data_IF_961405194202
#
_entry.id   IF_961405194202
#
_cell.length_a   1.000
_cell.length_b   1.000
_cell.length_c   1.000
_cell.angle_alpha   90.00
_cell.angle_beta   90.00
_cell.angle_gamma   90.00
#
_symmetry.space_group_name_H-M   'P 1'
#
loop_
_entity.id
_entity.type
_entity.pdbx_description
1 polymer ?
#
# COMPACT_ATOMS: atom_id res chain seq x y z
N UNK A 1 -12.95 5.47 3.56
CA UNK A 1 -11.97 6.39 4.47
C UNK A 1 -11.32 6.18 4.58
N UNK A 2 -9.53 6.34 4.83
CA UNK A 2 -8.79 5.99 5.14
C UNK A 2 -8.31 5.63 6.21
N UNK A 3 -7.39 4.56 7.24
CA UNK A 3 -6.68 4.81 8.46
C UNK A 3 -5.05 4.45 7.92
N UNK A 4 -4.52 5.13 8.72
CA UNK A 4 -3.07 5.78 8.61
C UNK A 4 -2.67 5.52 9.86
N UNK A 5 -1.63 4.77 9.71
CA UNK A 5 -0.88 3.69 11.30
C UNK A 5 0.70 4.28 11.43
N UNK A 6 0.84 5.05 12.43
CA UNK A 6 2.13 4.57 13.20
C UNK A 6 3.07 3.59 13.08
N UNK A 7 3.94 3.50 12.88
CA UNK A 7 4.63 2.00 13.53
C UNK A 7 5.85 2.63 14.26
N UNK A 8 6.55 3.52 14.17
CA UNK A 8 7.80 4.05 14.63
C UNK A 8 7.23 5.90 15.21
N UNK A 9 8.54 6.33 15.78
CA UNK A 9 8.22 7.81 16.76
C UNK A 9 8.61 8.76 15.11
N UNK A 10 8.86 8.02 14.18
CA UNK A 10 9.80 8.76 12.95
C UNK A 10 8.41 8.60 11.95
N UNK A 11 7.69 7.28 12.10
CA UNK A 11 6.49 7.46 11.53
C UNK A 11 4.96 8.80 11.96
N UNK A 12 5.17 8.68 13.93
CA UNK A 12 4.24 9.84 14.44
C UNK A 12 4.39 11.53 13.66
N UNK A 13 5.73 11.36 13.41
CA UNK A 13 6.26 13.04 13.30
C UNK A 13 4.86 12.95 11.73
N UNK A 14 4.80 12.37 10.79
CA UNK A 14 3.62 12.26 9.84
C UNK A 14 2.61 12.53 10.13
N UNK A 15 2.01 12.07 10.91
CA UNK A 15 0.39 11.81 11.33
C UNK A 15 0.31 13.71 12.00
N UNK A 16 1.45 14.05 12.82
CA UNK A 16 1.60 15.00 13.46
C UNK A 16 1.51 16.38 12.42
N UNK A 17 2.18 16.37 11.13
CA UNK A 17 2.56 17.24 10.19
C UNK A 17 1.63 17.23 9.46
N UNK A 18 0.44 16.18 8.89
CA UNK A 18 -0.66 16.09 8.23
C UNK A 18 -1.43 16.61 8.92
N UNK A 19 -1.66 16.44 10.30
CA UNK A 19 -2.78 17.45 11.05
C UNK A 19 -2.64 18.73 10.73
N UNK A 20 -1.95 19.44 10.54
CA UNK A 20 -1.92 20.76 10.19
C UNK A 20 -2.28 20.89 8.40
N UNK A 21 -2.20 19.92 7.94
CA UNK A 21 -1.96 20.29 6.27
C UNK A 21 -2.94 20.08 5.87
N UNK A 22 -4.11 19.39 6.36
CA UNK A 22 -5.25 18.59 5.82
C UNK A 22 -6.54 19.86 5.37
N UNK A 23 -7.38 19.62 4.58
CA UNK A 23 -8.08 20.61 4.85
C UNK A 23 -9.59 20.28 5.51
N UNK A 24 -10.36 21.37 5.89
CA UNK A 24 -11.44 21.14 6.63
C UNK A 24 -12.41 20.35 6.04
N UNK A 25 -12.31 20.08 4.80
CA UNK A 25 -13.39 19.15 3.35
C UNK A 25 -13.11 17.51 4.22
N UNK A 26 -12.24 17.51 5.13
CA UNK A 26 -11.52 16.24 5.48
C UNK A 26 -12.20 15.59 6.96
N UNK A 27 -13.06 14.92 7.72
CA UNK A 27 -13.47 14.66 8.47
C UNK A 27 -12.33 13.62 9.17
N UNK A 28 -11.52 14.38 10.18
CA UNK A 28 -10.35 13.66 10.68
C UNK A 28 -10.71 13.13 12.56
N UNK A 29 -10.11 11.43 12.17
CA UNK A 29 -10.50 10.93 13.82
C UNK A 29 -8.85 10.39 14.36
N UNK A 30 -8.82 10.56 14.95
CA UNK A 30 -7.47 10.61 16.12
C UNK A 30 -6.91 9.34 17.16
N UNK A 31 -6.21 8.51 16.94
CA UNK A 31 -6.11 7.90 18.38
C UNK A 31 -4.59 7.91 18.69
N UNK A 32 -3.96 7.61 19.87
CA UNK A 32 -2.78 7.52 19.67
C UNK A 32 -1.73 6.80 18.74
N UNK A 33 -1.88 6.14 18.01
CA UNK A 33 -0.46 5.67 17.00
C UNK A 33 -1.92 5.56 15.35
N UNK A 34 -3.01 6.37 15.31
CA UNK A 34 -3.51 6.45 14.25
C UNK A 34 -4.33 7.59 13.89
N UNK A 35 -4.20 7.77 12.54
CA UNK A 35 -5.38 8.73 11.68
C UNK A 35 -6.73 8.17 11.18
N UNK A 36 -7.43 8.84 11.17
CA UNK A 36 -8.95 8.16 10.60
C UNK A 36 -9.09 9.08 9.37
N UNK A 37 -9.07 9.02 8.31
CA UNK A 37 -9.02 10.42 7.11
C UNK A 37 -10.65 9.75 6.65
N UNK A 38 -12.18 10.67 6.70
CA UNK A 38 -13.39 10.31 5.91
C UNK A 38 -13.39 11.45 4.62
N UNK A 39 -13.05 10.99 3.67
CA UNK A 39 -13.07 12.15 2.53
C UNK A 39 -14.93 12.20 2.31
N UNK A 40 -14.81 13.12 1.23
CA UNK A 40 -16.57 13.42 1.06
C UNK A 40 -16.61 12.43 -0.25
N UNK A 41 -18.13 12.67 0.06
CA UNK A 41 -18.78 11.86 -1.57
C UNK A 41 -18.47 12.98 -2.33
N UNK A 42 -17.56 12.69 -3.95
CA UNK A 42 -17.61 13.52 -5.11
C UNK A 42 -19.19 13.27 -5.70
N UNK A 43 -19.75 15.27 -5.67
CA UNK A 43 -21.32 15.47 -6.42
C UNK A 43 -20.84 14.66 -7.98
N UNK A 44 -22.43 13.95 -7.96
CA UNK A 44 -22.67 13.62 -9.18
C UNK A 44 -22.75 14.63 -10.81
N UNK A 45 -22.76 15.79 -10.14
CA UNK A 45 -23.14 16.39 -11.02
C UNK A 45 -22.14 17.44 -11.37
N UNK A 46 -21.10 17.45 -11.56
CA UNK A 46 -19.40 17.52 -12.46
C UNK A 46 -19.48 16.95 -13.25
N UNK A 47 -18.89 17.62 -14.13
CA UNK A 47 -18.52 17.33 -15.58
C UNK A 47 -16.69 16.20 -15.03
N UNK A 48 -16.62 14.96 -15.97
CA UNK A 48 -15.90 14.13 -15.21
C UNK A 48 -14.05 14.47 -15.15
N UNK A 49 -13.82 15.79 -15.90
CA UNK A 49 -12.38 16.32 -15.35
C UNK A 49 -12.23 16.87 -14.01
N UNK A 50 -13.54 17.55 -13.77
CA UNK A 50 -13.92 17.96 -12.02
C UNK A 50 -13.68 16.48 -11.07
N UNK A 51 -14.48 15.91 -11.96
CA UNK A 51 -14.50 14.02 -11.37
C UNK A 51 -13.00 13.53 -10.65
N UNK A 52 -12.21 13.90 -12.02
CA UNK A 52 -10.82 12.99 -11.61
C UNK A 52 -10.40 14.30 -10.89
N UNK A 53 -10.32 14.94 -10.64
CA UNK A 53 -9.02 16.42 -9.79
C UNK A 53 -10.09 16.30 -8.38
N UNK A 54 -10.69 16.04 -8.45
CA UNK A 54 -11.83 15.63 -6.91
C UNK A 54 -11.29 14.97 -5.64
N UNK A 55 -11.39 15.34 -4.90
CA UNK A 55 -10.51 15.03 -2.85
C UNK A 55 -11.13 13.70 -3.15
N UNK A 56 -10.10 12.45 -3.15
CA UNK A 56 -10.72 11.32 -3.18
C UNK A 56 -9.46 10.49 -2.32
N UNK A 57 -9.47 9.07 -1.77
CA UNK A 57 -9.03 8.37 -0.72
C UNK A 57 -7.66 8.19 -1.12
N UNK A 58 -7.03 8.86 -2.78
CA UNK A 58 -5.56 8.90 -2.85
C UNK A 58 -4.62 9.99 -2.97
N UNK A 59 -5.68 11.19 -2.28
CA UNK A 59 -5.21 12.08 -1.87
C UNK A 59 -4.21 12.11 -0.58
N UNK A 60 -4.38 11.21 0.46
CA UNK A 60 -3.66 10.71 0.89
C UNK A 60 -2.14 10.57 1.14
N UNK A 61 -1.55 10.01 -0.24
CA UNK A 61 -0.48 9.89 -0.92
C UNK A 61 0.33 11.38 -0.80
N UNK A 62 -0.91 12.42 -2.04
CA UNK A 62 -0.29 13.74 -2.18
C UNK A 62 0.02 14.49 -0.54
N UNK A 63 -0.88 13.80 0.33
CA UNK A 63 -0.36 15.42 1.54
C UNK A 63 0.52 14.36 1.90
N UNK A 64 0.89 13.66 2.60
CA UNK A 64 2.25 12.86 2.63
C UNK A 64 3.56 13.75 2.29
N UNK A 65 3.30 13.46 0.65
CA UNK A 65 4.64 13.80 -0.20
C UNK A 65 4.67 15.76 -0.45
N UNK A 66 3.54 16.11 0.16
CA UNK A 66 3.25 17.36 -0.19
C UNK A 66 4.28 17.80 1.11
N UNK A 67 4.21 17.43 2.49
CA UNK A 67 4.20 17.56 4.02
C UNK A 67 6.04 17.54 3.68
N UNK A 68 6.04 16.51 3.54
CA UNK A 68 7.68 16.15 3.39
C UNK A 68 8.50 16.49 1.92
N UNK A 69 9.56 17.03 1.93
CA UNK A 69 10.16 17.71 0.63
C UNK A 69 11.84 16.94 0.67
N UNK A 70 11.89 16.16 -0.74
CA UNK A 70 13.33 15.99 -1.36
C UNK A 70 13.97 16.52 -1.68
N UNK A 71 14.61 17.46 -1.16
CA UNK A 71 15.59 18.35 -1.22
C UNK A 71 16.44 18.18 -2.32
N UNK A 72 17.60 16.97 -1.84
CA UNK A 72 18.55 16.07 -2.34
C UNK A 72 17.65 15.63 -4.02
N UNK A 73 17.03 15.66 -3.76
CA UNK A 73 16.12 14.83 -4.96
C UNK A 73 16.78 12.91 -4.90
N UNK A 74 16.96 12.80 -3.69
CA UNK A 74 17.19 10.86 -3.48
C UNK A 74 16.21 9.89 -4.30
N UNK A 75 16.49 9.36 -5.19
CA UNK A 75 15.58 8.57 -5.80
C UNK A 75 15.01 7.42 -4.85
N UNK A 76 13.28 7.44 -4.74
CA UNK A 76 13.00 6.42 -3.96
C UNK A 76 13.03 6.76 -2.13
N UNK A 77 13.18 8.20 -1.93
CA UNK A 77 13.68 9.00 -0.81
C UNK A 77 11.83 8.79 0.41
N UNK A 78 10.83 9.14 -0.23
CA UNK A 78 9.62 8.39 0.22
C UNK A 78 8.93 7.28 -0.71
N UNK A 79 9.23 6.28 -0.33
CA UNK A 79 8.73 5.20 -1.16
C UNK A 79 7.64 4.43 -0.50
N UNK A 80 6.36 4.58 -0.94
CA UNK A 80 5.03 3.61 -0.80
C UNK A 80 5.14 2.31 -1.61
N UNK A 81 5.07 1.25 -0.83
CA UNK A 81 4.99 -0.01 -1.25
C UNK A 81 3.48 -0.60 -0.81
N UNK A 82 2.36 -1.40 -2.14
CA UNK A 82 1.51 -1.67 -1.73
C UNK A 82 1.04 -2.68 -3.07
N UNK A 83 -0.80 -2.23 -2.25
CA UNK A 83 -1.41 -2.97 -2.93
C UNK A 83 -3.01 -1.85 -3.21
N UNK A 84 -3.49 -1.63 -4.63
CA UNK A 84 -5.05 -1.36 -4.99
C UNK A 84 -5.38 -2.73 -5.43
N UNK A 85 -6.78 -2.71 -4.63
CA UNK A 85 -7.44 -4.22 -5.02
C UNK A 85 -8.26 -3.63 -5.64
N UNK A 86 -8.86 -4.92 -6.33
CA UNK A 86 -9.93 -4.61 -7.62
C UNK A 86 -10.78 -3.42 -7.19
N UNK A 87 -11.42 -4.41 -6.55
CA UNK A 87 -13.00 -3.20 -5.77
C UNK A 87 -12.90 -1.66 -5.03
N UNK A 88 -11.50 -1.46 -5.28
CA UNK A 88 -10.96 -0.63 -5.24
C UNK A 88 -12.05 1.15 -6.45
N UNK A 89 -12.46 0.40 -7.57
CA UNK A 89 -13.02 0.86 -8.83
C UNK A 89 -14.16 1.39 -8.21
N UNK A 90 -15.09 0.30 -7.37
CA UNK A 90 -16.82 0.70 -6.56
C UNK A 90 -16.77 1.89 -5.41
N UNK A 91 -15.44 3.02 -5.62
CA UNK A 91 -15.26 3.82 -5.00
C UNK A 91 -15.26 5.18 -6.45
N UNK A 92 -15.43 4.60 -7.07
CA UNK A 92 -15.70 6.04 -8.21
C UNK A 92 -16.57 5.21 -9.58
N UNK A 93 -16.70 4.26 -9.48
CA UNK A 93 -18.23 4.05 -10.52
C UNK A 93 -18.81 3.13 -9.92
N UNK A 94 -20.39 3.23 -10.34
CA UNK A 94 -21.64 2.62 -10.09
C UNK A 94 -21.48 1.02 -10.09
N UNK A 95 -20.98 0.14 -9.07
CA UNK A 95 -21.34 -1.05 -9.38
C UNK A 95 -22.49 -1.10 -8.60
N UNK A 96 -22.49 -3.14 -8.76
CA UNK A 96 -23.80 -3.90 -7.70
C UNK A 96 -22.64 -4.38 -6.79
N UNK A 97 -23.76 -3.91 -5.75
CA UNK A 97 -23.08 -4.51 -4.17
C UNK A 97 -22.48 -5.74 -4.32
N UNK A 98 -21.13 -6.21 -4.07
CA UNK A 98 -21.06 -7.77 -4.02
C UNK A 98 -20.63 -7.80 -2.52
N UNK A 99 -20.53 -9.08 -1.95
CA UNK A 99 -20.58 -9.57 -0.47
C UNK A 99 -18.61 -9.41 -0.71
N UNK A 100 -18.05 -8.84 0.15
CA UNK A 100 -16.56 -9.14 0.62
C UNK A 100 -16.33 -10.28 1.28
N UNK A 101 -16.32 -11.47 0.43
CA UNK A 101 -15.60 -13.18 1.56
C UNK A 101 -13.87 -12.76 1.57
N UNK A 102 -13.40 -11.99 1.43
CA UNK A 102 -11.57 -11.29 1.62
C UNK A 102 -11.88 -10.27 2.57
N UNK A 103 -10.61 -10.86 3.54
CA UNK A 103 -10.55 -9.75 4.37
C UNK A 103 -9.51 -8.13 3.51
N UNK A 104 -9.40 -8.44 2.17
CA UNK A 104 -8.29 -7.15 1.32
C UNK A 104 -9.05 -6.03 1.71
N UNK A 105 -8.55 -5.30 1.96
CA UNK A 105 -8.96 -3.56 2.27
C UNK A 105 -8.74 -3.26 0.42
N UNK A 106 -9.75 -2.25 0.05
CA UNK A 106 -9.63 -1.37 -1.44
C UNK A 106 -8.30 -0.69 -1.71
N UNK A 107 -7.10 -0.60 -0.32
CA UNK A 107 -5.97 0.03 -0.76
C UNK A 107 -4.79 -0.27 0.63
N UNK A 108 -4.00 -0.80 0.59
CA UNK A 108 -2.47 -0.88 1.47
C UNK A 108 -1.38 -1.19 1.13
N UNK A 109 -0.93 -0.05 2.07
CA UNK A 109 0.24 0.52 1.58
C UNK A 109 1.42 0.89 2.38
N UNK A 110 2.28 0.78 2.46
CA UNK A 110 3.59 0.77 3.45
C UNK A 110 4.31 2.07 3.06
N UNK A 111 4.98 3.13 3.64
CA UNK A 111 5.21 4.18 3.54
C UNK A 111 6.94 3.45 4.12
N UNK A 112 8.25 2.93 3.52
CA UNK A 112 9.42 2.76 4.09
C UNK A 112 9.77 3.44 4.51
N UNK A 113 10.76 3.04 5.92
CA UNK A 113 11.38 3.85 7.06
C UNK A 113 12.53 3.83 6.58
N UNK A 114 13.18 2.18 6.55
CA UNK A 114 14.25 1.76 5.61
C UNK A 114 14.22 0.81 4.32
N UNK A 115 14.90 1.20 3.58
CA UNK A 115 14.82 0.81 1.91
C UNK A 115 15.77 -0.08 1.83
N UNK A 116 15.74 -1.38 1.39
CA UNK A 116 17.52 -1.78 0.45
C UNK A 116 16.65 -1.78 -0.99
N UNK A 117 17.52 -1.20 -1.43
CA UNK A 117 17.78 -1.16 -2.93
C UNK A 117 19.08 -2.15 -3.95
N UNK A 118 18.88 -2.98 -4.23
CA UNK A 118 19.66 -4.18 -5.14
C UNK A 118 19.33 -3.18 -6.60
N UNK A 119 20.89 -3.41 -7.42
CA UNK A 119 21.08 -3.30 -8.49
C UNK A 119 21.96 -4.27 -9.24
N UNK A 120 20.99 -4.88 -9.82
CA UNK A 120 21.81 -6.51 -10.34
C UNK A 120 22.44 -6.24 -11.23
N UNK A 121 22.48 -5.76 -12.24
CA UNK A 121 23.50 -5.16 -13.20
C UNK A 121 24.50 -4.32 -12.57
N UNK A 122 24.74 -3.41 -12.02
CA UNK A 122 26.02 -2.72 -11.06
C UNK A 122 26.77 -3.41 -9.74
N UNK A 123 26.06 -4.61 -9.72
CA UNK A 123 26.13 -5.01 -8.43
C UNK A 123 26.22 -4.69 -7.14
N UNK A 124 25.62 -3.48 -6.85
CA UNK A 124 25.37 -2.45 -5.72
C UNK A 124 24.11 -2.78 -4.67
N UNK A 125 24.57 -2.76 -3.97
CA UNK A 125 23.84 -2.67 -2.55
C UNK A 125 23.56 -1.27 -1.61
N UNK A 126 22.23 -0.81 -1.76
CA UNK A 126 22.08 0.64 -1.05
C UNK A 126 20.79 0.86 -0.37
N UNK A 127 21.56 0.89 1.22
CA UNK A 127 20.41 0.81 2.03
C UNK A 127 20.26 2.54 2.45
N UNK A 128 18.86 2.71 2.08
CA UNK A 128 18.55 3.94 2.23
C UNK A 128 17.66 4.34 3.32
N UNK A 129 17.45 5.46 4.31
CA UNK A 129 16.63 5.47 5.25
C UNK A 129 15.59 7.24 5.26
N UNK A 130 14.65 7.12 5.69
CA UNK A 130 13.54 8.35 5.63
C UNK A 130 13.23 8.85 6.93
N UNK A 131 13.99 9.83 6.99
CA UNK A 131 13.75 10.31 8.09
C UNK A 131 12.91 11.76 8.08
N UNK A 132 11.41 11.25 8.80
CA UNK A 132 10.45 12.55 8.63
C UNK A 132 10.39 13.07 9.96
N UNK A 133 11.21 13.20 11.20
CA UNK A 133 11.37 13.23 12.21
C UNK A 133 12.19 14.70 13.03
N UNK A 134 12.14 15.43 13.24
CA UNK A 134 13.43 16.45 13.89
C UNK A 134 14.10 15.43 15.42
N UNK A 135 13.50 14.66 15.24
CA UNK A 135 14.18 14.00 17.05
C UNK A 135 15.55 12.92 16.46
N UNK A 136 16.65 13.45 17.62
CA UNK A 136 17.95 13.07 17.20
C UNK A 136 17.59 11.63 17.73
N UNK A 137 17.30 11.21 19.04
CA UNK A 137 17.13 9.77 19.07
C UNK A 137 16.59 9.06 17.73
N UNK A 138 15.51 9.13 16.79
CA UNK A 138 15.23 8.68 15.61
C UNK A 138 16.30 8.49 15.03
N UNK A 139 16.74 9.96 14.16
CA UNK A 139 18.25 9.90 13.96
C UNK A 139 19.40 8.64 14.38
N UNK A 140 19.34 8.32 15.71
CA UNK A 140 20.27 7.48 15.65
C UNK A 140 20.02 6.19 15.76
N UNK A 141 18.79 5.70 15.81
CA UNK A 141 18.03 4.65 16.14
C UNK A 141 18.03 3.99 14.22
N UNK A 142 17.59 5.11 13.68
CA UNK A 142 17.96 4.67 12.20
C UNK A 142 19.33 4.08 11.64
N UNK A 143 20.38 5.33 12.38
CA UNK A 143 21.37 5.11 11.54
C UNK A 143 22.06 3.78 12.10
N UNK A 144 21.62 3.77 13.41
CA UNK A 144 22.16 1.88 14.52
C UNK A 144 21.43 0.45 13.21
N UNK A 145 20.11 1.04 13.17
CA UNK A 145 19.68 -0.30 12.08
C UNK A 145 20.20 -0.20 10.87
N UNK A 146 20.79 0.88 9.91
CA UNK A 146 21.42 0.71 9.17
C UNK A 146 22.93 -0.16 9.38
N UNK A 147 23.65 0.18 10.11
CA UNK A 147 24.81 -0.65 10.52
C UNK A 147 24.42 -2.18 10.63
N UNK A 148 23.31 -2.41 11.43
CA UNK A 148 22.93 -3.93 11.77
C UNK A 148 23.13 -4.71 10.56
N UNK A 149 21.86 -3.81 9.55
CA UNK A 149 21.51 -4.66 8.28
C UNK A 149 22.59 -4.21 7.51
N UNK A 150 23.84 -3.20 7.34
CA UNK A 150 24.63 -3.35 6.52
C UNK A 150 25.89 -5.12 7.57
N UNK A 151 25.51 -5.07 8.62
CA UNK A 151 26.84 -6.57 9.13
C UNK A 151 25.92 -7.69 8.74
N UNK A 152 24.45 -7.94 8.91
CA UNK A 152 24.02 -8.74 8.48
C UNK A 152 24.21 -9.16 6.79
N UNK A 153 24.18 -8.30 6.04
CA UNK A 153 24.33 -8.49 4.65
C UNK A 153 25.66 -9.06 4.52
N UNK A 154 26.85 -8.74 5.17
CA UNK A 154 28.26 -9.24 5.05
C UNK A 154 28.19 -10.13 5.73
N UNK A 155 27.68 -11.42 6.84
CA UNK A 155 27.42 -12.14 7.50
C UNK A 155 27.03 -13.59 6.19
N UNK A 156 27.68 -14.59 6.10
CA UNK A 156 27.53 -15.87 5.03
C UNK A 156 26.37 -16.05 5.77
N UNK A 157 25.36 -15.96 5.03
CA UNK A 157 24.49 -16.65 5.03
C UNK A 157 24.50 -17.84 5.28
N UNK A 158 23.83 -19.07 6.14
CA UNK A 158 23.97 -20.27 6.27
C UNK A 158 23.54 -20.68 4.75
N UNK A 159 24.31 -21.37 3.85
CA UNK A 159 24.33 -21.42 2.99
C UNK A 159 22.99 -22.53 2.44
N UNK A 160 22.11 -22.56 1.37
CA UNK A 160 20.99 -22.82 1.06
C UNK A 160 19.78 -23.09 2.19
N UNK A 161 19.04 -21.72 2.22
CA UNK A 161 17.82 -22.74 3.33
C UNK A 161 17.63 -24.08 3.11
N UNK A 162 17.83 -24.80 4.29
CA UNK A 162 18.08 -25.94 4.60
C UNK A 162 16.29 -25.75 4.71
N UNK A 163 15.66 -26.00 3.83
CA UNK A 163 13.86 -25.88 3.56
C UNK A 163 13.64 -26.72 4.81
N UNK A 164 13.11 -26.23 5.90
CA UNK A 164 12.97 -27.17 7.47
C UNK A 164 12.20 -28.50 7.03
N UNK A 165 13.31 -29.15 7.07
CA UNK A 165 12.51 -31.17 6.28
C UNK A 165 11.42 -31.42 7.76
N UNK A 166 10.88 -30.70 8.10
CA UNK A 166 9.47 -30.77 8.86
C UNK A 166 8.56 -29.66 8.52
N UNK A 167 8.65 -29.37 7.16
CA UNK A 167 7.97 -28.98 6.72
C UNK A 167 7.06 -30.57 5.58
N UNK A 168 5.45 -30.52 6.27
CA UNK A 168 5.03 -31.75 6.13
C UNK A 168 4.62 -31.24 4.63
N UNK A 169 5.43 -32.38 3.56
CA UNK A 169 5.44 -32.58 2.14
C UNK A 169 4.26 -33.07 2.21
N UNK A 170 3.29 -32.82 1.68
CA UNK A 170 1.95 -32.81 1.31
C UNK A 170 2.06 -34.20 0.23
N UNK A 171 2.43 -35.84 0.37
CA UNK A 171 2.35 -35.88 -1.43
C UNK A 171 1.85 -35.75 -2.09
N UNK A 172 0.09 -35.55 -1.98
CA UNK A 172 -1.06 -35.32 -2.76
C UNK A 172 -1.71 -34.16 -1.73
N UNK A 173 -1.54 -32.98 -2.69
CA UNK A 173 -2.31 -31.64 -2.86
C UNK A 173 -3.72 -31.65 -3.40
N UNK A 174 -5.28 -31.65 -2.94
CA UNK A 174 -6.17 -31.80 -3.27
C UNK A 174 -6.36 -30.09 -4.05
N UNK A 175 -6.80 -30.30 -5.01
CA UNK A 175 -7.23 -29.30 -6.04
C UNK A 175 -8.68 -29.41 -6.12
N UNK A 176 -9.48 -28.17 -5.73
CA UNK A 176 -10.53 -27.73 -5.53
C UNK A 176 -10.77 -26.12 -6.25
N UNK A 177 -12.09 -26.38 -6.93
CA UNK A 177 -12.71 -25.08 -7.48
C UNK A 177 -13.71 -24.58 -6.77
N UNK A 178 -13.54 -22.85 -7.32
CA UNK A 178 -15.03 -22.71 -6.82
C UNK A 178 -16.38 -22.38 -7.58
N UNK A 179 -15.94 -22.85 -8.97
CA UNK A 179 -16.78 -23.83 -9.89
C UNK A 179 -16.39 -24.73 -10.77
N UNK A 180 -17.36 -25.66 -10.91
CA UNK A 180 -16.99 -26.65 -12.06
C UNK A 180 -17.02 -25.87 -13.81
N UNK A 181 -16.65 -26.48 -14.72
CA UNK A 181 -16.51 -26.23 -15.91
C UNK A 181 -17.78 -25.83 -16.42
N UNK A 182 -18.93 -26.84 -16.42
CA UNK A 182 -20.17 -26.47 -16.67
C UNK A 182 -20.45 -25.04 -16.49
N UNK A 183 -20.27 -24.82 -15.30
CA UNK A 183 -21.11 -23.43 -14.87
C UNK A 183 -20.32 -22.25 -15.39
N UNK A 184 -18.77 -22.78 -15.64
CA UNK A 184 -17.83 -21.53 -16.03
C UNK A 184 -18.06 -21.07 -18.00
N UNK A 185 -18.72 -22.38 -17.98
CA UNK A 185 -19.34 -22.23 -19.72
C UNK A 185 -20.29 -21.91 -19.98
N UNK A 186 -21.71 -21.87 -18.81
CA UNK A 186 -22.46 -21.17 -18.85
C UNK A 186 -22.31 -19.57 -18.73
N UNK A 187 -21.25 -19.05 -17.95
CA UNK A 187 -21.15 -17.81 -17.62
C UNK A 187 -20.75 -17.21 -19.09
N UNK A 188 -19.84 -18.06 -19.36
CA UNK A 188 -19.08 -17.66 -20.96
C UNK A 188 -20.06 -17.60 -21.81
N UNK A 189 -21.39 -18.20 -22.50
CA UNK A 189 -22.58 -18.15 -23.15
C UNK A 189 -23.41 -17.13 -22.81
N UNK A 190 -23.75 -17.01 -21.45
CA UNK A 190 -24.12 -15.31 -21.18
C UNK A 190 -23.44 -14.28 -21.35
N UNK A 191 -22.06 -14.24 -21.46
CA UNK A 191 -21.50 -13.05 -21.88
C UNK A 191 -21.66 -12.84 -23.45
N UNK A 192 -21.23 -13.98 -23.75
CA UNK A 192 -21.75 -13.58 -25.66
C UNK A 192 -22.73 -13.06 -25.99
N UNK A 193 -24.12 -13.54 -25.28
CA UNK A 193 -25.23 -13.34 -25.17
C UNK A 193 -24.97 -11.43 -25.16
N UNK A 194 -24.71 -11.28 -24.40
CA UNK A 194 -24.41 -9.51 -24.27
C UNK A 194 -23.64 -8.90 -25.26
N UNK A 195 -22.58 -9.71 -25.94
CA UNK A 195 -21.83 -8.80 -26.80
C UNK A 195 -22.60 -8.94 -28.24
N UNK A 196 -23.51 -9.80 -28.59
CA UNK A 196 -24.01 -10.10 -29.14
C UNK A 196 -25.23 -8.76 -29.48
N UNK A 197 -25.63 -8.10 -28.15
CA UNK A 197 -26.46 -6.90 -28.19
C UNK A 197 -25.76 -6.09 -27.53
N UNK A 198 -24.89 -5.60 -27.73
CA UNK A 198 -24.00 -4.54 -27.94
C UNK A 198 -23.84 -3.92 -26.48
N UNK A 199 -23.79 -4.82 -25.71
CA UNK A 199 -24.22 -4.34 -23.96
C UNK A 199 -22.78 -4.91 -23.64
#
# INVERSE_FOLDING_TARGET
>A
SVQITAFSLNGMAILKALKHTLSNTIKIFENNQSMNLIFPCVDKNIDEDQKILSISIFDCFRFIMRVFTNPQKISKAIFFGGLFSYDLIANFELLSHLARKQKCPDICFYLAETLLVWDHEKQTCIIQNSLFSHNVNEKYRIQTRSIEIENKLKQKLPGILKYNTNIPVYKEASLTSNMTDSEYLSIIQQLQIFIQKGI
#
